data_IF_525021424340
#
_entry.id   IF_525021424340
#
_cell.length_a   1.000
_cell.length_b   1.000
_cell.length_c   1.000
_cell.angle_alpha   90.00
_cell.angle_beta   90.00
_cell.angle_gamma   90.00
#
_symmetry.space_group_name_H-M   'P 1'
#
loop_
_entity.id
_entity.type
_entity.pdbx_description
1 polymer ?
#
# COMPACT_ATOMS: atom_id res chain seq x y z
N UNK A 1 1.64 -2.92 5.20
CA UNK A 1 0.41 -2.97 5.08
C UNK A 1 0.05 -4.44 4.01
N UNK A 2 0.42 -4.91 2.88
CA UNK A 2 0.54 -5.81 2.25
C UNK A 2 0.44 -7.63 2.86
N UNK A 3 1.82 -7.47 3.86
CA UNK A 3 1.94 -8.81 4.46
C UNK A 3 0.96 -9.12 5.89
N UNK A 4 0.38 -7.58 6.29
CA UNK A 4 -0.52 -7.99 7.02
C UNK A 4 -1.87 -8.44 6.75
N UNK A 5 -2.22 -7.71 5.60
CA UNK A 5 -3.48 -8.23 5.20
C UNK A 5 -3.34 -9.87 4.76
N UNK A 6 -2.00 -10.29 3.62
CA UNK A 6 -2.09 -11.33 3.55
C UNK A 6 -2.11 -12.50 4.54
N UNK A 7 -1.35 -12.54 5.65
CA UNK A 7 -1.12 -12.72 6.65
C UNK A 7 -2.43 -13.29 7.52
N UNK A 8 -3.20 -12.40 7.85
CA UNK A 8 -4.54 -12.17 8.46
C UNK A 8 -5.58 -12.68 8.04
N UNK A 9 -5.89 -12.54 6.49
CA UNK A 9 -7.26 -13.02 5.77
C UNK A 9 -6.82 -14.27 4.84
N UNK A 10 -5.45 -14.47 4.80
CA UNK A 10 -5.06 -15.74 3.44
C UNK A 10 -4.75 -15.24 2.34
N UNK A 11 -4.85 -13.79 2.22
CA UNK A 11 -4.88 -13.46 0.88
C UNK A 11 -3.74 -13.16 0.05
N UNK A 12 -4.09 -13.35 -1.65
CA UNK A 12 -2.82 -13.42 -2.75
C UNK A 12 -1.61 -12.22 -2.41
N UNK A 13 -0.37 -12.56 -1.88
CA UNK A 13 0.79 -11.75 -1.41
C UNK A 13 0.80 -10.79 -2.89
N UNK A 14 0.48 -11.23 -3.93
CA UNK A 14 1.41 -10.44 -5.31
C UNK A 14 -0.18 -9.69 -5.08
N UNK A 15 -1.04 -9.54 -5.25
CA UNK A 15 -2.46 -8.74 -4.92
C UNK A 15 -2.63 -7.90 -3.67
N UNK A 16 -2.28 -8.19 -2.55
CA UNK A 16 -2.10 -6.85 -1.71
C UNK A 16 -0.91 -6.45 -2.05
N UNK A 17 -0.05 -6.65 -2.50
CA UNK A 17 1.47 -6.24 -3.16
C UNK A 17 0.85 -4.87 -3.97
N UNK A 18 0.19 -5.34 -4.96
CA UNK A 18 -0.84 -4.25 -6.30
C UNK A 18 -1.35 -3.54 -5.62
N UNK A 19 -2.17 -3.80 -4.47
CA UNK A 19 -3.36 -2.59 -4.08
C UNK A 19 -2.60 -1.76 -3.18
N UNK A 20 -1.66 -2.21 -2.17
CA UNK A 20 -1.03 -1.43 -1.27
C UNK A 20 0.50 -0.53 -1.63
N UNK A 21 0.47 -1.04 -3.03
CA UNK A 21 2.16 -0.33 -3.42
C UNK A 21 1.59 1.46 -3.45
N UNK A 22 0.52 1.79 -4.35
CA UNK A 22 0.40 3.05 -5.07
C UNK A 22 0.29 3.50 -3.91
N UNK A 23 -0.31 3.38 -3.00
CA UNK A 23 -0.79 4.38 -1.63
C UNK A 23 0.35 4.25 -0.97
N UNK A 24 1.70 3.52 -1.18
CA UNK A 24 3.06 3.48 0.03
C UNK A 24 3.66 4.57 -0.39
N UNK A 25 3.89 4.43 -2.24
CA UNK A 25 4.74 5.68 -2.92
C UNK A 25 4.04 6.87 -2.80
N UNK A 26 2.57 7.31 -2.63
CA UNK A 26 1.86 7.99 -2.30
C UNK A 26 2.21 9.06 -1.07
N UNK A 27 2.47 8.26 0.00
CA UNK A 27 2.46 8.42 1.11
C UNK A 27 3.88 8.78 1.57
N UNK A 28 5.15 8.07 0.87
CA UNK A 28 6.48 7.74 1.00
C UNK A 28 7.14 9.43 -0.03
N UNK A 29 6.80 9.77 -0.76
CA UNK A 29 7.02 10.39 -1.80
C UNK A 29 7.90 11.96 -1.22
N UNK A 30 6.57 12.65 0.06
CA UNK A 30 7.25 13.81 0.51
C UNK A 30 8.62 13.80 1.13
N UNK A 31 9.42 12.87 1.53
CA UNK A 31 10.33 12.49 2.05
C UNK A 31 11.69 12.00 1.05
N UNK A 32 11.34 11.02 0.26
CA UNK A 32 11.75 10.64 -0.42
C UNK A 32 11.97 10.96 -2.07
N UNK A 33 11.09 11.79 -2.56
CA UNK A 33 10.79 12.18 -3.70
C UNK A 33 11.84 11.96 -4.56
N UNK A 34 13.11 12.03 -4.61
CA UNK A 34 14.29 11.46 -5.81
C UNK A 34 14.14 9.58 -5.87
N UNK A 35 13.99 9.12 -5.06
CA UNK A 35 13.99 7.83 -5.14
C UNK A 35 12.83 7.54 -5.80
N UNK A 36 11.38 7.90 -5.41
CA UNK A 36 10.05 7.68 -6.43
C UNK A 36 10.31 8.10 -7.70
N UNK A 37 10.99 9.51 -8.08
CA UNK A 37 10.93 9.80 -9.30
C UNK A 37 11.88 8.87 -10.05
N UNK A 38 13.15 8.43 -9.46
CA UNK A 38 14.25 7.66 -10.44
C UNK A 38 13.33 6.12 -10.26
N UNK A 39 12.50 5.47 -9.69
CA UNK A 39 11.96 4.42 -9.96
C UNK A 39 10.53 4.90 -10.77
N UNK A 40 10.23 6.02 -11.13
CA UNK A 40 8.89 6.30 -11.86
C UNK A 40 9.79 6.17 -13.57
N UNK A 41 11.22 6.83 -13.44
CA UNK A 41 11.63 6.81 -14.49
C UNK A 41 12.09 5.65 -14.89
N UNK A 42 12.66 4.66 -14.51
CA UNK A 42 12.81 3.53 -14.26
C UNK A 42 12.25 2.04 -15.16
N UNK A 43 10.38 2.92 -14.61
CA UNK A 43 9.38 2.29 -15.46
C UNK A 43 8.80 3.07 -16.76
N UNK A 44 9.39 4.15 -17.15
CA UNK A 44 8.81 4.92 -18.13
C UNK A 44 7.64 5.78 -17.98
N UNK A 45 7.43 6.15 -16.12
CA UNK A 45 6.29 6.84 -16.47
C UNK A 45 6.91 8.33 -15.35
N UNK A 46 6.17 9.39 -15.94
CA UNK A 46 6.22 10.59 -15.04
C UNK A 46 6.11 10.79 -13.54
N UNK A 47 5.00 9.97 -13.12
CA UNK A 47 4.38 9.46 -12.14
C UNK A 47 4.13 7.97 -11.62
N UNK A 48 5.12 7.76 -10.93
CA UNK A 48 5.57 6.45 -10.22
C UNK A 48 4.17 5.94 -9.60
N UNK A 49 3.56 6.28 -8.61
CA UNK A 49 2.07 5.13 -8.24
C UNK A 49 1.19 5.75 -8.42
N UNK A 50 0.93 6.52 -10.09
CA UNK A 50 -0.60 6.35 -10.56
C UNK A 50 0.02 5.21 -11.48
N UNK A 51 1.24 5.29 -12.40
CA UNK A 51 1.58 4.23 -13.49
C UNK A 51 1.22 2.89 -12.74
N UNK A 52 1.92 2.76 -11.04
CA UNK A 52 1.74 1.07 -10.84
C UNK A 52 -0.07 1.04 -10.34
N UNK A 53 -0.56 2.10 -9.76
CA UNK A 53 -1.91 2.07 -10.17
C UNK A 53 -2.62 1.88 -11.42
N UNK A 54 -2.62 2.02 -12.37
CA UNK A 54 -3.00 1.52 -13.34
C UNK A 54 -2.32 0.23 -13.99
N UNK A 55 -1.04 -0.14 -13.53
CA UNK A 55 -1.19 -1.73 -13.89
C UNK A 55 -1.52 -2.77 -12.66
N UNK A 56 -1.67 -2.61 -11.84
CA UNK A 56 -2.64 -2.83 -11.26
C UNK A 56 -3.97 -3.27 -11.05
N UNK A 57 -4.87 -1.90 -11.68
CA UNK A 57 -6.05 -2.37 -12.21
C UNK A 57 -6.34 -2.88 -13.70
N UNK A 58 -5.18 -2.80 -14.59
CA UNK A 58 -4.93 -4.06 -15.59
C UNK A 58 -4.81 -5.39 -15.30
N UNK A 59 -4.39 -5.72 -14.26
CA UNK A 59 -4.25 -6.77 -13.56
C UNK A 59 -5.74 -7.20 -12.67
N UNK A 60 -6.63 -6.53 -12.78
CA UNK A 60 -7.58 -6.53 -11.73
C UNK A 60 -7.82 -6.62 -10.59
N UNK A 61 -6.74 -5.43 -10.44
CA UNK A 61 -6.83 -5.10 -8.55
C UNK A 61 -7.24 -3.76 -8.35
N UNK A 62 -7.97 -4.02 -7.87
CA UNK A 62 -9.01 -2.64 -8.18
C UNK A 62 -9.07 -1.92 -6.35
N UNK A 63 -9.64 -3.06 -5.65
CA UNK A 63 -9.94 -2.69 -4.66
C UNK A 63 -10.09 -3.50 -2.98
N UNK A 64 -9.54 -3.22 -1.82
CA UNK A 64 -9.13 -4.47 -0.67
C UNK A 64 -11.07 -4.58 -0.75
N UNK A 65 -11.74 -4.28 -0.80
CA UNK A 65 -13.09 -5.08 -0.58
C UNK A 65 -13.31 -5.83 -1.69
N UNK A 66 -12.99 -6.16 -2.54
CA UNK A 66 -13.30 -6.69 -3.67
C UNK A 66 -12.93 -8.63 -3.23
N UNK A 67 -11.68 -8.36 -2.33
CA UNK A 67 -11.24 -9.07 -1.54
C UNK A 67 -11.86 -9.90 0.04
N UNK A 68 -13.53 -9.23 0.27
CA UNK A 68 -14.34 -9.72 1.13
C UNK A 68 -13.53 -9.31 2.86
N UNK A 69 -12.41 -8.51 2.67
CA UNK A 69 -11.51 -7.78 3.62
C UNK A 69 -12.70 -6.75 4.77
N UNK A 70 -13.03 -7.31 5.80
CA UNK A 70 -13.74 -6.47 6.47
C UNK A 70 -13.25 -4.54 6.99
N UNK A 71 -14.51 -3.93 6.59
CA UNK A 71 -14.26 -2.73 7.02
C UNK A 71 -13.97 -2.37 7.85
N UNK A 72 -14.71 -2.73 8.93
CA UNK A 72 -14.35 -2.57 10.64
C UNK A 72 -13.21 -2.83 11.58
N UNK A 73 -12.60 -3.72 10.62
CA UNK A 73 -11.71 -4.34 10.94
C UNK A 73 -10.37 -3.71 10.26
N UNK A 74 -10.35 -2.47 9.46
CA UNK A 74 -9.47 -1.95 8.93
C UNK A 74 -8.11 -1.07 10.04
N UNK A 75 -8.92 -0.67 11.30
CA UNK A 75 -8.28 0.16 12.57
C UNK A 75 -7.24 -0.92 13.12
N UNK A 76 -8.02 -2.36 13.19
CA UNK A 76 -7.34 -3.21 13.66
C UNK A 76 -6.08 -3.74 12.58
N UNK A 77 -6.23 -4.25 11.72
CA UNK A 77 -4.93 -4.64 11.55
C UNK A 77 -3.85 -2.96 10.81
N UNK A 78 -4.20 -1.99 10.74
CA UNK A 78 -3.46 -1.27 10.56
C UNK A 78 -2.60 -1.07 11.64
N UNK A 79 -3.18 -1.58 13.26
CA UNK A 79 -2.41 -1.66 14.35
C UNK A 79 -1.58 -2.59 14.72
N UNK A 80 -1.24 -3.85 13.59
CA UNK A 80 -1.05 -4.89 13.58
C UNK A 80 0.30 -4.76 12.92
N UNK A 81 -0.16 -3.62 11.52
CA UNK A 81 0.70 -3.23 10.82
C UNK A 81 1.92 -2.58 11.11
N UNK A 82 1.76 -1.55 11.99
CA UNK A 82 2.29 -0.76 12.66
C UNK A 82 3.48 -1.17 13.81
N UNK A 83 3.42 -2.57 13.96
CA UNK A 83 4.40 -2.97 15.07
C UNK A 83 5.37 -3.77 13.78
N UNK A 84 4.88 -4.08 12.65
CA UNK A 84 6.08 -4.70 11.53
C UNK A 84 7.31 -4.10 11.61
N UNK A 85 8.52 -4.97 11.48
CA UNK A 85 9.66 -4.42 11.27
C UNK A 85 9.69 -3.68 9.59
N UNK A 86 9.03 -3.82 8.86
CA UNK A 86 8.70 -3.54 7.57
C UNK A 86 7.92 -1.93 7.10
N UNK A 87 7.41 -1.89 8.52
CA UNK A 87 6.61 -0.38 8.62
C UNK A 87 7.46 0.70 9.68
N UNK A 88 8.19 0.12 10.22
CA UNK A 88 9.06 0.70 11.48
C UNK A 88 10.22 1.20 10.18
N UNK A 89 10.28 0.28 9.34
CA UNK A 89 11.87 0.62 8.37
C UNK A 89 11.24 1.41 7.07
N UNK A 90 10.35 2.10 7.15
CA UNK A 90 9.71 3.31 6.51
C UNK A 90 9.89 4.29 6.09
N UNK A 91 10.40 4.86 5.03
CA UNK A 91 11.39 6.04 5.02
C UNK A 91 10.70 7.38 6.30
N UNK A 92 9.20 7.17 5.64
CA UNK A 92 8.27 8.31 6.85
C UNK A 92 7.60 7.07 7.76
N UNK A 93 8.05 7.18 9.30
CA UNK A 93 7.22 6.84 9.85
C UNK A 93 5.77 6.86 10.03
N UNK A 94 5.11 6.13 9.91
CA UNK A 94 3.77 6.39 9.83
C UNK A 94 3.00 5.70 11.03
N UNK A 95 2.18 6.02 11.68
CA UNK A 95 1.53 5.82 12.98
C UNK A 95 0.16 5.10 12.35
N UNK A 96 -0.24 4.19 13.08
CA UNK A 96 -1.76 3.16 13.13
C UNK A 96 -2.95 4.10 12.47
N UNK A 97 -2.94 5.37 12.71
CA UNK A 97 -3.97 5.83 12.16
C UNK A 97 -3.52 6.55 10.41
N UNK A 98 -2.66 6.64 10.63
CA UNK A 98 -2.31 7.39 9.38
C UNK A 98 -1.85 5.89 8.35
N UNK A 99 -1.75 4.63 9.10
CA UNK A 99 -2.21 3.04 8.22
C UNK A 99 -3.36 2.75 7.73
N UNK A 100 -4.10 3.24 9.07
CA UNK A 100 -5.65 2.96 8.49
C UNK A 100 -6.09 3.56 7.31
N UNK A 101 -5.71 4.97 7.42
CA UNK A 101 -6.23 6.12 6.45
C UNK A 101 -5.75 5.61 4.93
N UNK A 102 -4.38 5.09 5.06
CA UNK A 102 -3.88 4.12 3.46
C UNK A 102 -4.63 2.83 3.27
N UNK A 103 -5.01 2.35 4.33
CA UNK A 103 -6.24 0.95 4.11
C UNK A 103 -7.64 1.35 3.57
N UNK A 104 -8.16 2.71 4.01
CA UNK A 104 -9.52 3.47 3.34
C UNK A 104 -8.94 3.84 1.87
N UNK A 105 -8.06 4.29 1.78
CA UNK A 105 -7.86 5.06 0.50
C UNK A 105 -7.76 3.83 -0.44
N UNK A 106 -7.67 2.70 0.09
CA UNK A 106 -7.68 1.82 -1.26
C UNK A 106 -8.38 0.51 -1.00
N UNK A 107 -9.83 1.12 -0.33
CA UNK A 107 -11.28 0.03 0.20
C UNK A 107 -12.00 0.42 -0.89
#
# INVERSE_FOLDING_TARGET
MAQALGGRYGLPHGAMNALCLPAALRFNEPVVPQAIDDFGKSIGADHAADRVEELARLGGFVRLRDFAVPEDELDEVAEATAQRAGAKANPRPASPAEIAELFRSIY
#
